data_IF_025740484394
#
_entry.id   IF_025740484394
#
_cell.length_a   1.000
_cell.length_b   1.000
_cell.length_c   1.000
_cell.angle_alpha   90.00
_cell.angle_beta   90.00
_cell.angle_gamma   90.00
#
_symmetry.space_group_name_H-M   'P 1'
#
loop_
_entity.id
_entity.type
_entity.pdbx_description
1 polymer ?
#
# COMPACT_ATOMS: atom_id res chain seq x y z
N UNK A 1 28.59 2.35 2.36
CA UNK A 1 27.59 3.55 1.85
C UNK A 1 28.96 4.32 1.08
N UNK A 2 29.96 4.75 1.50
CA UNK A 2 30.83 5.25 0.46
C UNK A 2 31.42 4.41 -0.95
N UNK A 3 31.40 2.86 -0.43
CA UNK A 3 31.59 2.19 -2.10
C UNK A 3 30.56 1.91 -3.02
N UNK A 4 29.16 2.61 -2.64
CA UNK A 4 27.84 2.77 -2.99
C UNK A 4 27.59 3.86 -3.89
N UNK A 5 28.81 4.70 -3.71
CA UNK A 5 29.08 6.53 -3.96
C UNK A 5 27.95 7.52 -3.49
N UNK A 6 27.55 6.95 -2.42
CA UNK A 6 26.64 8.00 -1.59
C UNK A 6 27.28 8.95 -1.06
N UNK A 7 26.74 9.82 -1.28
CA UNK A 7 27.67 11.27 -0.56
C UNK A 7 26.93 11.77 0.91
N UNK A 8 26.86 10.91 1.73
CA UNK A 8 26.32 11.02 3.29
C UNK A 8 26.67 12.06 4.06
N UNK A 9 27.44 13.59 3.24
CA UNK A 9 27.74 14.71 3.76
C UNK A 9 26.18 14.95 2.76
N UNK A 10 25.47 15.10 1.93
CA UNK A 10 24.60 15.41 1.42
C UNK A 10 22.88 15.85 1.54
N UNK A 11 23.18 14.53 2.59
CA UNK A 11 21.74 13.53 2.81
C UNK A 11 20.78 15.16 3.82
N UNK A 12 19.49 14.86 3.86
CA UNK A 12 18.69 15.92 4.18
C UNK A 12 17.43 14.98 4.91
N UNK A 13 17.08 15.77 6.13
CA UNK A 13 15.66 15.37 6.45
C UNK A 13 14.49 15.82 5.09
N UNK A 14 13.24 14.88 4.67
CA UNK A 14 12.40 15.27 4.25
C UNK A 14 11.28 15.95 5.12
N UNK A 15 11.26 14.85 6.55
CA UNK A 15 10.77 14.72 7.90
C UNK A 15 11.79 13.87 8.91
N UNK A 16 11.97 15.64 9.85
CA UNK A 16 12.55 14.99 10.65
C UNK A 16 12.29 14.28 11.72
N UNK A 17 13.49 13.30 12.17
CA UNK A 17 13.43 11.97 12.61
C UNK A 17 12.76 10.62 12.01
N UNK A 18 12.08 11.07 10.90
CA UNK A 18 11.14 9.74 10.11
C UNK A 18 11.75 9.50 9.02
N UNK A 19 12.51 10.67 7.93
CA UNK A 19 12.35 10.39 6.71
C UNK A 19 13.59 11.21 6.60
N UNK A 20 14.76 10.32 5.88
CA UNK A 20 15.81 11.00 5.61
C UNK A 20 16.41 10.80 4.08
N UNK A 21 16.91 11.45 3.71
CA UNK A 21 17.56 11.35 1.87
C UNK A 21 19.31 11.37 1.59
N UNK A 22 18.77 10.83 0.90
CA UNK A 22 20.38 11.08 -0.13
C UNK A 22 20.78 10.71 -1.21
N UNK A 23 21.16 11.71 -1.94
CA UNK A 23 21.81 11.71 -3.12
C UNK A 23 22.90 9.85 -3.56
N UNK A 24 23.11 10.05 -4.69
CA UNK A 24 23.94 8.91 -4.96
C UNK A 24 24.11 8.53 -7.03
N UNK A 25 25.21 8.32 -7.26
CA UNK A 25 25.58 8.41 -8.93
C UNK A 25 25.62 7.02 -9.07
N UNK A 26 25.12 5.99 -8.46
CA UNK A 26 25.37 4.39 -8.92
C UNK A 26 24.15 3.57 -9.98
N UNK A 27 23.69 2.55 -10.34
CA UNK A 27 22.65 2.06 -10.69
C UNK A 27 22.01 1.47 -9.92
N UNK A 28 20.50 1.68 -9.85
CA UNK A 28 19.29 1.24 -8.80
C UNK A 28 19.49 -0.09 -8.40
N UNK A 29 19.91 -1.15 -8.85
CA UNK A 29 19.43 -2.43 -8.58
C UNK A 29 20.29 -2.93 -7.66
N UNK A 30 22.00 -2.82 -7.63
CA UNK A 30 22.88 -3.64 -6.79
C UNK A 30 22.66 -2.27 -5.44
N UNK A 31 22.53 -1.03 -5.72
CA UNK A 31 21.96 -0.05 -4.55
C UNK A 31 21.19 -0.65 -3.47
N UNK A 32 20.51 -0.99 -3.93
CA UNK A 32 18.92 -0.87 -2.88
C UNK A 32 19.13 -2.53 -2.57
N UNK A 33 19.62 -3.48 -3.01
CA UNK A 33 19.60 -4.63 -2.06
C UNK A 33 20.68 -4.48 -1.40
N UNK A 34 21.82 -3.87 -1.76
CA UNK A 34 22.82 -3.90 -0.46
C UNK A 34 22.30 -2.73 0.56
N UNK A 35 21.61 -1.44 0.62
CA UNK A 35 21.19 -1.11 1.61
C UNK A 35 20.06 -1.62 2.22
N UNK A 36 19.27 -2.31 1.56
CA UNK A 36 18.15 -2.96 2.73
C UNK A 36 18.77 -4.29 3.43
N UNK A 37 20.11 -4.64 2.60
CA UNK A 37 20.94 -5.96 3.36
C UNK A 37 21.29 -5.40 4.94
N UNK A 38 21.83 -3.82 4.64
CA UNK A 38 23.08 -3.03 5.79
C UNK A 38 21.63 -2.45 6.59
N UNK A 39 20.80 -2.38 6.40
CA UNK A 39 19.44 -1.73 6.70
C UNK A 39 18.31 -2.79 7.47
N UNK A 40 18.66 -3.66 7.40
CA UNK A 40 17.58 -4.82 7.98
C UNK A 40 17.36 -5.08 9.31
N UNK A 41 18.61 -4.47 10.24
CA UNK A 41 18.70 -4.24 11.79
C UNK A 41 17.71 -3.22 12.43
N UNK A 42 17.47 -2.55 11.29
CA UNK A 42 16.30 -1.35 11.61
C UNK A 42 15.44 -1.23 10.87
N UNK A 43 13.67 -0.68 11.85
CA UNK A 43 12.74 -0.66 11.57
C UNK A 43 12.60 0.44 10.37
N UNK A 44 13.34 0.63 9.41
CA UNK A 44 13.34 0.80 8.39
C UNK A 44 12.86 0.87 6.87
N UNK A 45 11.99 1.44 6.42
CA UNK A 45 11.85 0.91 4.77
C UNK A 45 12.87 1.83 4.01
N UNK A 46 13.23 0.95 2.70
CA UNK A 46 14.31 2.15 2.01
C UNK A 46 13.95 1.84 0.64
N UNK A 47 13.55 2.80 0.14
CA UNK A 47 13.11 3.19 -1.10
C UNK A 47 14.51 4.19 -2.30
N UNK A 48 14.32 3.83 -3.45
CA UNK A 48 14.91 5.04 -4.61
C UNK A 48 14.24 5.44 -5.08
N UNK A 49 14.06 6.50 -5.36
CA UNK A 49 13.63 7.10 -6.18
C UNK A 49 14.13 8.57 -7.08
N UNK A 50 13.62 8.70 -7.73
CA UNK A 50 14.04 9.45 -9.44
C UNK A 50 14.57 11.20 -8.38
N UNK A 51 15.48 11.69 -8.66
CA UNK A 51 16.12 12.86 -8.30
C UNK A 51 15.28 14.33 -8.89
N UNK A 52 14.68 13.91 -9.89
CA UNK A 52 13.50 14.55 -10.60
C UNK A 52 12.42 14.52 -9.94
N UNK A 53 11.10 15.82 -9.85
CA UNK A 53 10.04 16.03 -9.59
C UNK A 53 9.65 15.29 -8.36
N UNK A 54 10.24 15.43 -7.06
CA UNK A 54 10.40 14.97 -5.87
C UNK A 54 9.21 15.12 -5.35
N UNK A 55 8.81 16.27 -5.53
CA UNK A 55 7.47 17.62 -4.94
C UNK A 55 6.81 17.54 -5.45
N UNK A 56 5.71 16.19 -5.09
CA UNK A 56 4.45 16.11 -5.64
C UNK A 56 3.50 16.77 -5.36
N UNK A 57 2.08 17.70 -6.34
CA UNK A 57 1.31 18.19 -6.19
C UNK A 57 0.21 17.48 -5.29
N UNK A 58 0.00 16.34 -6.10
CA UNK A 58 -1.36 15.44 -5.05
C UNK A 58 -0.74 13.86 -4.94
N UNK A 59 -1.64 13.74 -4.12
CA UNK A 59 -1.66 12.25 -3.92
C UNK A 59 -3.15 11.61 -3.67
N UNK A 60 -2.88 10.26 -4.40
CA UNK A 60 -3.88 9.31 -4.39
C UNK A 60 -3.54 8.12 -4.01
N UNK A 61 -4.49 8.15 -3.27
CA UNK A 61 -4.40 6.71 -2.40
C UNK A 61 -6.03 5.73 -2.29
N UNK A 62 -5.69 4.84 -1.94
CA UNK A 62 -6.47 3.85 -1.62
C UNK A 62 -7.64 4.00 -0.60
N UNK A 63 -8.72 3.66 -0.22
CA UNK A 63 -9.12 3.37 0.73
C UNK A 63 -9.21 2.10 1.85
N UNK A 64 -9.63 1.26 1.18
CA UNK A 64 -9.31 0.24 1.98
C UNK A 64 -7.82 -0.46 2.04
N UNK A 65 -7.87 -1.00 4.19
CA UNK A 65 -6.40 -1.94 3.77
C UNK A 65 -5.03 -0.56 3.96
N UNK A 66 -5.46 0.77 3.15
CA UNK A 66 -4.68 2.00 3.27
C UNK A 66 -4.66 3.11 4.14
N UNK A 67 -5.89 3.96 3.86
CA UNK A 67 -6.10 4.61 4.59
C UNK A 67 -7.20 4.52 5.93
N UNK A 68 -7.94 3.43 5.70
CA UNK A 68 -8.73 2.64 6.65
C UNK A 68 -7.69 1.45 7.20
N UNK A 69 -8.01 0.43 8.21
CA UNK A 69 -7.51 -0.70 8.54
C UNK A 69 -8.44 -1.41 8.01
N UNK A 70 -9.49 -1.09 7.57
CA UNK A 70 -10.31 -2.55 7.53
C UNK A 70 -10.88 -2.54 5.87
N UNK A 71 -11.75 -3.59 5.64
CA UNK A 71 -12.16 -3.76 4.13
C UNK A 71 -13.62 -3.31 4.21
N UNK A 72 -14.26 -1.82 3.78
CA UNK A 72 -15.85 -1.68 3.77
C UNK A 72 -16.78 -2.38 2.95
N UNK A 73 -16.42 -3.67 2.44
CA UNK A 73 -17.53 -4.11 2.00
C UNK A 73 -17.52 -5.19 2.96
N UNK A 74 -16.39 -5.92 3.49
CA UNK A 74 -16.52 -7.59 4.23
C UNK A 74 -17.40 -6.74 5.62
N UNK A 75 -16.72 -5.75 6.28
CA UNK A 75 -17.34 -5.26 7.06
C UNK A 75 -19.72 -4.72 6.81
N UNK A 76 -19.93 -4.36 5.75
CA UNK A 76 -21.10 -4.77 5.50
C UNK A 76 -22.00 -6.20 5.23
N UNK A 77 -21.07 -6.64 4.87
CA UNK A 77 -21.41 -8.43 4.19
C UNK A 77 -21.75 -8.91 5.58
N UNK A 78 -20.68 -8.96 6.70
CA UNK A 78 -20.89 -9.32 8.18
C UNK A 78 -22.05 -8.72 8.29
N UNK A 79 -22.54 -7.06 8.72
CA UNK A 79 -23.59 -6.65 8.78
C UNK A 79 -24.79 -7.27 8.25
N UNK A 80 -24.73 -7.94 7.14
CA UNK A 80 -25.99 -8.39 6.29
C UNK A 80 -26.15 -9.96 6.47
N UNK A 81 -24.98 -10.56 7.05
CA UNK A 81 -24.90 -12.11 7.24
C UNK A 81 -24.25 -12.83 6.36
N UNK A 82 -23.60 -12.42 5.28
CA UNK A 82 -23.14 -13.22 4.24
C UNK A 82 -21.32 -12.75 4.05
N UNK A 83 -20.77 -12.14 4.96
CA UNK A 83 -19.76 -12.23 5.40
C UNK A 83 -18.73 -13.59 4.37
N UNK A 84 -18.88 -14.75 4.60
CA UNK A 84 -18.70 -15.97 4.39
C UNK A 84 -18.89 -16.04 2.92
N UNK A 85 -19.71 -15.48 2.23
CA UNK A 85 -19.38 -15.61 0.70
C UNK A 85 -19.15 -14.49 0.03
N UNK A 86 -19.04 -13.29 0.49
CA UNK A 86 -18.19 -12.54 0.29
C UNK A 86 -16.35 -12.50 0.21
N UNK A 87 -15.77 -13.56 1.84
CA UNK A 87 -14.91 -13.55 1.59
C UNK A 87 -14.63 -14.85 0.61
N UNK A 88 -14.83 -15.58 0.29
CA UNK A 88 -15.10 -16.86 -0.79
C UNK A 88 -14.59 -16.09 -2.17
N UNK A 89 -15.88 -14.93 -2.30
CA UNK A 89 -15.55 -14.20 -3.78
C UNK A 89 -14.28 -13.50 -3.84
N UNK A 90 -13.65 -13.02 -2.65
CA UNK A 90 -12.31 -11.94 -2.47
C UNK A 90 -11.20 -13.20 -2.68
N UNK A 91 -11.29 -14.31 -2.31
CA UNK A 91 -10.23 -15.28 -2.47
C UNK A 91 -9.84 -15.76 -3.83
N UNK A 92 -11.22 -15.86 -4.30
CA UNK A 92 -11.67 -16.11 -5.95
C UNK A 92 -10.67 -14.78 -7.23
N UNK A 93 -10.78 -13.93 -6.19
CA UNK A 93 -10.53 -12.67 -6.88
C UNK A 93 -8.93 -12.43 -6.50
N UNK A 94 -8.51 -13.00 -5.24
CA UNK A 94 -6.61 -12.43 -5.21
C UNK A 94 -6.26 -13.60 -5.71
N UNK A 95 -7.15 -14.59 -6.35
CA UNK A 95 -6.29 -16.15 -6.86
C UNK A 95 -6.21 -15.38 -8.53
N UNK A 96 -7.00 -14.56 -9.10
CA UNK A 96 -7.16 -14.70 -10.46
C UNK A 96 -7.98 -15.31 -11.34
N UNK A 97 -8.77 -15.79 -10.31
CA UNK A 97 -10.05 -16.64 -11.10
C UNK A 97 -11.35 -15.99 -11.17
N UNK A 98 -11.28 -14.39 -11.19
CA UNK A 98 -12.23 -13.56 -11.24
C UNK A 98 -11.63 -12.27 -11.72
N UNK A 99 -12.27 -11.38 -12.48
CA UNK A 99 -11.90 -10.38 -12.79
C UNK A 99 -12.54 -9.26 -11.79
N UNK A 100 -11.95 -8.21 -11.22
CA UNK A 100 -12.36 -7.29 -10.74
C UNK A 100 -13.54 -6.95 -10.62
N UNK A 101 -14.10 -6.55 -11.72
CA UNK A 101 -15.36 -6.19 -12.05
C UNK A 101 -16.37 -7.14 -11.64
N UNK A 102 -16.46 -8.33 -11.60
CA UNK A 102 -17.10 -9.61 -11.72
C UNK A 102 -16.90 -9.66 -10.03
N UNK A 103 -16.11 -10.09 -9.74
CA UNK A 103 -15.62 -10.06 -8.40
C UNK A 103 -16.16 -8.92 -7.27
N UNK A 104 -16.48 -7.20 -7.96
CA UNK A 104 -17.15 -6.58 -7.47
C UNK A 104 -18.37 -6.63 -7.23
N UNK A 105 -19.50 -6.75 -8.54
CA UNK A 105 -20.33 -6.77 -8.68
C UNK A 105 -21.15 -8.42 -7.68
N UNK A 106 -20.29 -9.19 -7.81
CA UNK A 106 -20.36 -10.91 -6.89
C UNK A 106 -21.11 -10.26 -5.38
N UNK A 107 -19.99 -9.46 -5.08
CA UNK A 107 -19.21 -8.91 -4.00
C UNK A 107 -21.18 -7.79 -3.03
N UNK A 108 -20.97 -6.91 -4.04
CA UNK A 108 -21.98 -5.95 -3.80
C UNK A 108 -23.79 -6.48 -3.90
N UNK A 109 -24.00 -8.11 -4.79
CA UNK A 109 -25.16 -8.74 -4.90
C UNK A 109 -25.28 -9.28 -3.73
N UNK A 110 -24.67 -10.02 -2.67
CA UNK A 110 -24.24 -10.29 -1.40
C UNK A 110 -24.72 -9.37 -0.62
N UNK A 111 -24.80 -8.19 -0.76
CA UNK A 111 -25.34 -7.34 0.48
C UNK A 111 -26.94 -6.82 -0.01
N UNK A 112 -27.63 -7.56 -1.01
CA UNK A 112 -28.97 -7.32 -1.40
C UNK A 112 -29.73 -7.13 -0.03
N UNK A 113 -30.80 -6.59 0.29
CA UNK A 113 -31.40 -6.14 1.14
C UNK A 113 -31.20 -5.84 2.34
N UNK A 114 -29.76 -5.25 2.33
CA UNK A 114 -29.11 -4.86 3.41
C UNK A 114 -30.14 -3.22 3.64
N UNK A 115 -30.72 -2.66 4.83
CA UNK A 115 -30.60 -1.57 4.97
C UNK A 115 -29.38 -0.42 4.75
N UNK A 116 -29.92 0.85 3.74
CA UNK A 116 -28.96 1.82 3.38
C UNK A 116 -28.09 2.68 4.72
N UNK A 117 -29.41 2.46 6.00
CA UNK A 117 -29.08 3.40 7.32
C UNK A 117 -27.67 2.38 7.89
N UNK A 118 -27.22 0.86 7.65
CA UNK A 118 -25.88 0.75 8.35
C UNK A 118 -24.65 1.46 7.78
N UNK A 119 -25.36 1.80 6.48
CA UNK A 119 -23.71 3.04 5.64
C UNK A 119 -23.54 4.17 7.06
N UNK A 120 -24.40 4.83 7.80
CA UNK A 120 -24.07 5.82 8.46
C UNK A 120 -24.23 5.28 10.19
N UNK A 121 -23.71 4.23 10.36
CA UNK A 121 -23.93 3.88 11.82
C UNK A 121 -22.61 3.61 12.02
#
# INVERSE_FOLDING_TARGET
MEKLGAQLDTGQWLHEKTAWQVEFDKRPADVLRAIRKAAARWPVDVNIVPAANQRKKLLIADMDSTMIEQECIDELADAAGTGDAVKAITVRAMNGELDFEDALRERVAALKDLPSGVIGE
#
